data_IF_154265136740
#
_entry.id   IF_154265136740
#
_cell.length_a   1.000
_cell.length_b   1.000
_cell.length_c   1.000
_cell.angle_alpha   90.00
_cell.angle_beta   90.00
_cell.angle_gamma   90.00
#
_symmetry.space_group_name_H-M   'P 1'
#
loop_
_entity.id
_entity.type
_entity.pdbx_description
1 polymer ?
#
# COMPACT_ATOMS: atom_id res chain seq x y z
N UNK A 1 14.52 -20.26 0.88
CA UNK A 1 14.04 -18.72 -0.15
C UNK A 1 15.07 -17.66 0.27
N UNK A 2 15.21 -16.89 -1.10
CA UNK A 2 15.91 -15.34 -0.84
C UNK A 2 14.83 -14.15 -0.26
N UNK A 3 15.00 -13.36 0.13
CA UNK A 3 14.07 -12.07 0.50
C UNK A 3 13.24 -11.82 -0.73
N UNK A 4 13.39 -12.18 -1.43
CA UNK A 4 12.50 -11.37 -3.01
C UNK A 4 12.62 -13.16 -3.93
N UNK A 5 12.09 -14.34 -3.03
CA UNK A 5 11.78 -15.27 -3.84
C UNK A 5 10.38 -15.27 -4.07
N UNK A 6 10.19 -15.37 -5.47
CA UNK A 6 8.69 -15.71 -6.16
C UNK A 6 8.84 -16.72 -6.75
N UNK A 7 9.40 -17.78 -6.59
CA UNK A 7 8.72 -19.98 -7.23
C UNK A 7 7.62 -19.97 -6.78
N UNK A 8 6.52 -19.37 -5.99
CA UNK A 8 5.38 -20.22 -5.59
C UNK A 8 4.46 -18.84 -6.53
N UNK A 9 4.83 -17.18 -6.88
CA UNK A 9 3.87 -17.13 -7.57
C UNK A 9 3.96 -17.41 -9.17
N UNK A 10 2.89 -16.69 -10.42
CA UNK A 10 2.82 -17.01 -11.48
C UNK A 10 3.87 -16.00 -12.49
N UNK A 11 5.20 -16.23 -13.30
CA UNK A 11 5.56 -15.55 -13.91
C UNK A 11 5.56 -14.52 -14.70
N UNK A 12 3.88 -14.44 -14.89
CA UNK A 12 2.46 -13.51 -15.75
C UNK A 12 2.92 -11.90 -14.49
N UNK A 13 2.80 -12.27 -13.46
CA UNK A 13 2.49 -11.35 -12.13
C UNK A 13 3.68 -10.76 -12.23
N UNK A 14 4.76 -11.53 -12.15
CA UNK A 14 6.51 -11.12 -11.17
C UNK A 14 6.93 -10.42 -12.44
N UNK A 15 6.97 -10.62 -13.77
CA UNK A 15 6.99 -10.63 -15.21
C UNK A 15 7.13 -8.90 -15.35
N UNK A 16 5.66 -8.60 -14.88
CA UNK A 16 4.92 -7.16 -15.34
C UNK A 16 5.41 -6.10 -14.29
N UNK A 17 5.59 -5.05 -14.83
CA UNK A 17 6.19 -3.86 -14.50
C UNK A 17 5.14 -3.37 -13.06
N UNK A 18 6.25 -2.81 -11.61
CA UNK A 18 5.20 -2.76 -10.57
C UNK A 18 5.05 -1.04 -10.88
N UNK A 19 3.89 -1.12 -11.34
CA UNK A 19 2.97 0.85 -11.64
C UNK A 19 1.73 0.55 -11.17
N UNK A 20 1.02 1.71 -10.46
CA UNK A 20 -0.26 1.78 -10.58
C UNK A 20 -0.85 1.77 -11.95
N UNK A 21 -1.89 1.66 -12.22
CA UNK A 21 -2.75 1.86 -13.55
C UNK A 21 -3.29 3.57 -13.19
N UNK A 22 -2.91 4.12 -14.15
CA UNK A 22 -3.38 5.46 -14.72
C UNK A 22 -4.85 5.94 -14.55
N UNK A 23 -5.14 6.44 -13.47
CA UNK A 23 -6.49 6.94 -13.61
C UNK A 23 -7.37 7.66 -13.75
N UNK A 24 -8.21 7.64 -14.10
CA UNK A 24 -8.83 9.02 -15.14
C UNK A 24 -9.62 9.97 -13.74
N UNK A 25 -9.10 11.25 -14.08
CA UNK A 25 -9.45 12.02 -13.54
C UNK A 25 -10.97 12.78 -13.41
N UNK A 26 -11.66 12.33 -14.19
CA UNK A 26 -13.46 12.32 -14.33
C UNK A 26 -14.09 11.51 -13.88
N UNK A 27 -13.31 10.67 -13.79
CA UNK A 27 -14.13 9.20 -12.92
C UNK A 27 -13.95 9.12 -11.26
N UNK A 28 -12.74 9.71 -11.48
CA UNK A 28 -12.40 9.95 -9.53
C UNK A 28 -13.01 11.03 -8.98
N UNK A 29 -13.38 12.27 -10.19
CA UNK A 29 -14.01 13.45 -9.42
C UNK A 29 -15.76 12.75 -8.79
N UNK A 30 -16.14 12.03 -10.05
CA UNK A 30 -17.20 11.30 -9.64
C UNK A 30 -17.67 10.20 -8.39
N UNK A 31 -16.77 10.38 -8.03
CA UNK A 31 -16.38 8.98 -6.80
C UNK A 31 -17.32 9.30 -5.74
N UNK A 32 -17.60 9.22 -4.82
CA UNK A 32 -18.51 9.63 -3.33
C UNK A 32 -17.75 8.89 -2.31
N UNK A 33 -16.59 9.91 -1.97
CA UNK A 33 -15.63 9.69 -0.67
C UNK A 33 -16.18 9.25 0.44
N UNK A 34 -17.44 9.81 0.62
CA UNK A 34 -17.94 9.39 2.34
C UNK A 34 -17.94 8.10 2.44
N UNK A 35 -17.84 7.37 1.12
CA UNK A 35 -18.34 5.71 0.81
C UNK A 35 -17.16 5.07 1.52
N UNK A 36 -15.75 5.85 1.88
CA UNK A 36 -14.63 5.77 2.30
C UNK A 36 -14.19 5.90 3.39
N UNK A 37 -15.44 6.86 3.94
CA UNK A 37 -15.07 7.48 5.67
C UNK A 37 -14.89 6.09 6.94
N UNK A 38 -13.72 6.39 7.56
CA UNK A 38 -13.11 5.74 8.41
C UNK A 38 -12.37 4.24 7.98
N UNK A 39 -11.95 4.35 6.71
CA UNK A 39 -11.30 3.36 6.05
C UNK A 39 -9.97 3.23 6.66
N UNK A 40 -9.17 4.46 7.00
CA UNK A 40 -7.99 4.27 7.44
C UNK A 40 -7.89 3.53 8.63
N UNK A 41 -6.67 2.06 8.96
CA UNK A 41 -6.20 1.70 10.11
C UNK A 41 -4.75 1.32 10.05
N UNK A 42 -4.40 1.42 11.20
CA UNK A 42 -2.95 1.00 11.94
C UNK A 42 -3.30 -0.09 12.44
N UNK A 43 -2.19 -0.99 12.51
CA UNK A 43 -1.92 -1.99 13.46
C UNK A 43 -1.19 -1.45 14.69
N UNK A 44 -1.79 -1.32 15.60
CA UNK A 44 -1.09 -0.47 17.18
C UNK A 44 -0.10 -1.49 17.55
N UNK A 45 -0.21 -2.95 17.43
CA UNK A 45 0.47 -3.89 18.06
C UNK A 45 2.05 -4.14 17.07
N UNK A 46 1.91 -3.35 15.87
CA UNK A 46 2.92 -3.55 14.90
C UNK A 46 3.57 -2.34 14.92
N UNK A 47 3.92 -1.45 15.78
CA UNK A 47 4.78 -0.42 16.10
C UNK A 47 6.08 -0.66 15.81
N UNK A 48 6.82 -0.73 14.51
CA UNK A 48 8.15 -0.66 14.29
C UNK A 48 9.17 -0.18 15.53
N UNK A 49 9.87 -1.18 16.11
CA UNK A 49 10.81 -0.64 16.90
C UNK A 49 11.67 0.09 16.10
N UNK A 50 11.09 1.67 15.81
CA UNK A 50 12.56 2.40 15.53
C UNK A 50 12.95 3.03 16.64
N UNK A 51 14.06 3.18 16.45
CA UNK A 51 15.07 3.85 17.69
C UNK A 51 15.19 5.13 17.32
N UNK A 52 14.63 5.88 16.82
CA UNK A 52 14.06 7.40 16.63
C UNK A 52 12.51 7.47 16.84
N UNK A 53 11.97 7.13 18.49
CA UNK A 53 10.95 8.15 18.91
C UNK A 53 11.73 9.15 19.84
N UNK A 54 12.33 9.94 19.18
CA UNK A 54 12.77 11.36 19.37
C UNK A 54 12.72 12.78 18.18
N UNK A 55 11.48 13.44 18.87
CA UNK A 55 11.55 14.93 17.92
C UNK A 55 10.05 14.96 19.00
N UNK A 56 10.17 15.58 19.90
CA UNK A 56 9.40 16.54 20.97
C UNK A 56 9.80 18.18 20.69
N UNK A 57 9.34 18.52 20.11
CA UNK A 57 8.73 20.24 19.77
C UNK A 57 7.60 20.44 18.86
#
# INVERSE_FOLDING_TARGET
>A
ASNNDTSNFDEEFTSESIQLTPCDKQLLLNIDQTEFASFTYINNEFVIASPFTSTSV
#
